data_IF_486796569307
#
_entry.id   IF_486796569307
#
_cell.length_a   1.000
_cell.length_b   1.000
_cell.length_c   1.000
_cell.angle_alpha   90.00
_cell.angle_beta   90.00
_cell.angle_gamma   90.00
#
_symmetry.space_group_name_H-M   'P 1'
#
loop_
_entity.id
_entity.type
_entity.pdbx_description
1 polymer ?
#
# COMPACT_ATOMS: atom_id res chain seq x y z
N UNK A 1 8.84 11.70 23.38
CA UNK A 1 8.10 12.27 22.29
C UNK A 1 8.30 11.15 20.86
N UNK A 2 9.17 9.75 21.65
CA UNK A 2 9.14 8.52 20.93
C UNK A 2 7.94 7.86 20.82
N UNK A 3 6.72 7.78 21.75
CA UNK A 3 5.88 7.06 21.86
C UNK A 3 4.73 8.07 21.01
N UNK A 4 4.50 8.92 20.54
CA UNK A 4 3.89 9.52 19.44
C UNK A 4 4.16 8.81 18.19
N UNK A 5 5.73 9.66 18.17
CA UNK A 5 6.40 8.80 16.51
C UNK A 5 6.35 7.84 16.08
N UNK A 6 6.60 6.12 16.94
CA UNK A 6 6.45 5.15 16.96
C UNK A 6 4.69 4.62 17.01
N UNK A 7 3.97 4.91 17.98
CA UNK A 7 2.37 4.83 18.24
C UNK A 7 1.66 5.22 17.25
N UNK A 8 1.90 6.20 16.61
CA UNK A 8 0.92 6.90 15.58
C UNK A 8 0.60 6.29 14.22
N UNK A 9 1.97 5.40 13.86
CA UNK A 9 2.21 4.77 12.46
C UNK A 9 1.57 3.17 12.90
N UNK A 10 2.07 3.08 13.97
CA UNK A 10 1.73 1.35 14.38
C UNK A 10 0.64 0.78 15.19
N UNK A 11 -0.01 2.28 15.28
CA UNK A 11 -1.67 2.45 15.83
C UNK A 11 -2.37 2.43 14.21
N UNK A 12 -1.85 3.13 13.67
CA UNK A 12 -2.44 3.53 12.36
C UNK A 12 -2.53 2.07 11.66
N UNK A 13 -1.66 1.31 11.06
CA UNK A 13 -1.20 0.23 10.76
C UNK A 13 -2.26 -1.11 11.38
N UNK A 14 -2.33 -1.18 12.50
CA UNK A 14 -2.97 -2.56 13.39
C UNK A 14 -4.11 -1.96 12.96
N UNK A 15 -4.70 -0.40 13.41
CA UNK A 15 -6.09 -0.10 12.88
C UNK A 15 -6.88 -0.66 11.43
N UNK A 16 -6.06 -0.07 10.56
CA UNK A 16 -6.11 -0.34 9.07
C UNK A 16 -6.53 -1.77 8.66
N UNK A 17 -5.73 -2.93 9.17
CA UNK A 17 -6.01 -4.36 8.97
C UNK A 17 -7.40 -5.10 9.64
N UNK A 18 -7.67 -3.77 10.17
CA UNK A 18 -8.79 -4.09 10.80
C UNK A 18 -10.31 -3.78 10.35
N UNK A 19 -10.38 -2.28 9.92
CA UNK A 19 -11.45 -1.53 9.03
C UNK A 19 -11.12 -1.38 7.87
N UNK A 20 -10.07 -1.58 7.27
CA UNK A 20 -10.28 -2.02 5.42
C UNK A 20 -10.81 -3.14 5.46
N UNK A 21 -11.89 -2.96 3.71
CA UNK A 21 -12.42 -4.07 3.44
C UNK A 21 -11.54 -5.10 3.30
N UNK A 22 -12.00 -6.57 3.24
CA UNK A 22 -11.49 -7.51 2.60
C UNK A 22 -12.17 -8.37 1.78
N UNK A 23 -11.69 -9.20 0.37
CA UNK A 23 -12.73 -10.05 0.24
C UNK A 23 -13.31 -11.14 1.07
N UNK A 24 -14.57 -11.50 0.32
CA UNK A 24 -15.25 -12.41 1.41
C UNK A 24 -15.81 -13.52 1.25
N UNK A 25 -14.59 -14.12 1.34
CA UNK A 25 -13.93 -15.46 1.35
C UNK A 25 -14.93 -15.89 -0.10
N UNK A 26 -15.79 -16.64 -0.17
CA UNK A 26 -16.93 -17.77 -1.19
C UNK A 26 -17.07 -16.36 -2.20
N UNK A 27 -16.88 -15.28 -1.53
CA UNK A 27 -17.43 -13.63 -3.31
C UNK A 27 -16.29 -13.33 -2.55
N UNK A 28 -16.04 -13.13 -3.98
CA UNK A 28 -14.32 -12.23 -4.28
C UNK A 28 -15.06 -11.38 -4.71
N UNK A 29 -16.46 -10.64 -5.15
CA UNK A 29 -17.39 -9.46 -5.72
C UNK A 29 -17.49 -9.11 -4.34
N UNK A 30 -17.70 -9.67 -3.37
CA UNK A 30 -18.31 -8.65 -2.03
C UNK A 30 -17.28 -8.23 -1.12
N UNK A 31 -17.04 -7.06 -0.50
CA UNK A 31 -15.97 -7.07 0.32
C UNK A 31 -16.61 -6.36 1.99
N UNK A 32 -16.00 -7.26 2.97
CA UNK A 32 -16.43 -6.87 4.30
C UNK A 32 -15.44 -6.14 5.79
N UNK A 33 -15.60 -5.29 6.37
CA UNK A 33 -14.52 -5.15 7.42
C UNK A 33 -14.60 -5.90 8.38
N UNK A 34 -13.86 -6.25 9.54
CA UNK A 34 -13.94 -7.07 10.70
C UNK A 34 -14.46 -6.09 11.89
N UNK A 35 -14.34 -4.94 11.80
CA UNK A 35 -14.79 -4.45 13.11
C UNK A 35 -16.26 -3.76 12.41
N UNK A 36 -16.65 -3.56 11.29
CA UNK A 36 -18.27 -2.79 10.80
C UNK A 36 -18.76 -3.58 10.26
N UNK A 37 -19.22 -4.18 11.11
CA UNK A 37 -20.38 -5.32 10.93
C UNK A 37 -21.37 -4.76 9.90
N UNK A 38 -21.87 -5.25 8.81
CA UNK A 38 -23.02 -4.43 7.80
C UNK A 38 -22.53 -3.64 6.95
N UNK A 39 -21.30 -3.26 6.71
CA UNK A 39 -20.67 -2.81 5.88
C UNK A 39 -19.97 -3.19 5.18
N UNK A 40 -20.72 -3.89 4.07
CA UNK A 40 -20.58 -5.07 3.09
C UNK A 40 -20.73 -4.00 1.77
N UNK A 41 -19.88 -4.26 0.60
CA UNK A 41 -19.65 -3.12 -0.75
C UNK A 41 -19.96 -4.21 -1.62
N UNK A 42 -21.24 -4.50 -2.19
CA UNK A 42 -20.89 -5.45 -3.63
C UNK A 42 -20.72 -4.91 -5.12
N UNK A 43 -19.39 -5.57 -5.16
CA UNK A 43 -18.59 -4.89 -6.41
C UNK A 43 -18.90 -5.00 -7.76
N UNK A 44 -19.98 -6.36 -7.81
CA UNK A 44 -20.28 -6.78 -9.27
C UNK A 44 -20.49 -6.52 -10.36
N UNK A 45 -21.37 -4.80 -10.40
CA UNK A 45 -21.58 -3.77 -11.17
C UNK A 45 -20.00 -3.62 -11.67
N UNK A 46 -18.82 -3.32 -10.97
CA UNK A 46 -18.01 -2.66 -11.76
C UNK A 46 -17.09 -3.88 -12.54
N UNK A 47 -17.41 -3.99 -13.68
CA UNK A 47 -16.90 -5.05 -14.92
C UNK A 47 -15.46 -4.87 -14.64
N UNK A 48 -14.56 -3.73 -14.59
CA UNK A 48 -13.45 -3.77 -14.63
C UNK A 48 -12.28 -3.82 -13.45
N UNK A 49 -13.48 -4.04 -12.50
CA UNK A 49 -12.55 -3.78 -10.79
C UNK A 49 -11.46 -4.41 -11.08
N UNK A 50 -10.79 -5.85 -11.75
CA UNK A 50 -9.77 -6.39 -11.45
C UNK A 50 -8.99 -5.83 -12.50
N UNK A 51 -9.40 -5.38 -13.53
CA UNK A 51 -7.93 -4.70 -14.21
C UNK A 51 -7.34 -3.45 -13.72
N UNK A 52 -5.86 -3.05 -14.57
CA UNK A 52 -5.31 -1.67 -14.43
C UNK A 52 -6.07 -0.64 -15.04
N UNK A 53 -5.99 0.09 -14.16
CA UNK A 53 -6.63 1.38 -14.82
C UNK A 53 -5.70 2.06 -15.99
N UNK A 54 -6.42 2.31 -16.92
CA UNK A 54 -5.97 2.39 -18.33
C UNK A 54 -6.95 3.62 -18.87
N UNK A 55 -7.05 4.62 -18.18
CA UNK A 55 -7.79 6.05 -18.50
C UNK A 55 -9.24 5.57 -19.96
N UNK A 56 -9.31 4.44 -19.81
CA UNK A 56 -10.07 4.15 -21.00
C UNK A 56 -9.53 3.48 -21.82
N UNK A 57 -8.29 3.33 -22.50
CA UNK A 57 -7.62 2.50 -23.62
C UNK A 57 -6.88 1.29 -22.95
N UNK A 58 -7.59 0.28 -23.87
CA UNK A 58 -6.70 -1.35 -23.62
C UNK A 58 -4.91 -0.84 -23.13
N UNK A 59 -4.68 -1.49 -22.58
CA UNK A 59 -3.14 -1.88 -22.13
C UNK A 59 -2.43 -1.83 -23.17
N UNK A 60 -1.29 -1.58 -24.22
CA UNK A 60 -0.45 -1.73 -25.38
C UNK A 60 1.22 -1.79 -24.99
N UNK A 61 1.68 -2.50 -25.35
CA UNK A 61 3.20 -2.85 -24.58
C UNK A 61 3.38 -3.72 -23.39
N UNK A 62 4.81 -3.69 -23.23
CA UNK A 62 5.42 -4.13 -22.05
C UNK A 62 5.54 -3.12 -21.32
N UNK A 63 5.24 -3.67 -19.63
CA UNK A 63 5.47 -2.68 -19.27
C UNK A 63 6.98 -2.38 -18.42
N UNK A 64 7.64 -1.61 -19.58
CA UNK A 64 8.67 -1.63 -19.16
C UNK A 64 9.33 -0.14 -19.24
N UNK A 65 10.27 0.36 -17.96
CA UNK A 65 10.65 1.25 -17.84
C UNK A 65 11.82 1.69 -17.78
N UNK A 66 12.77 2.80 -18.27
CA UNK A 66 13.78 3.00 -18.29
C UNK A 66 14.37 3.81 -16.90
N UNK A 67 14.63 3.10 -16.30
CA UNK A 67 15.14 3.92 -14.37
C UNK A 67 16.39 4.79 -15.11
N UNK A 68 16.35 5.87 -14.27
CA UNK A 68 17.82 6.80 -14.49
C UNK A 68 18.54 6.12 -13.06
N UNK A 69 19.56 6.31 -13.89
CA UNK A 69 20.58 6.26 -12.51
C UNK A 69 21.11 6.73 -11.06
N UNK A 70 20.00 7.65 -11.13
CA UNK A 70 19.68 9.26 -10.01
C UNK A 70 18.89 8.02 -8.74
N UNK A 71 18.09 7.47 -8.89
CA UNK A 71 17.05 6.58 -7.99
C UNK A 71 18.16 5.82 -7.33
N UNK A 72 19.33 5.62 -7.75
CA UNK A 72 20.14 4.05 -7.04
C UNK A 72 21.11 4.37 -6.00
N UNK A 73 21.43 5.93 -6.84
CA UNK A 73 22.29 7.00 -6.16
C UNK A 73 21.93 7.78 -5.16
N UNK A 74 20.78 7.74 -4.78
CA UNK A 74 19.82 8.15 -4.19
C UNK A 74 19.41 7.43 -2.78
N UNK A 75 18.95 5.92 -2.93
CA UNK A 75 19.01 5.04 -2.18
C UNK A 75 20.13 4.33 -2.02
N UNK A 76 21.69 4.33 -2.41
CA UNK A 76 23.02 4.56 -1.70
C UNK A 76 23.00 5.31 -0.86
N UNK A 77 23.50 6.29 -1.26
CA UNK A 77 22.72 7.52 -0.19
C UNK A 77 22.47 7.80 0.96
N UNK A 78 21.05 7.45 0.98
CA UNK A 78 20.08 7.40 2.09
C UNK A 78 20.92 6.29 2.80
N UNK A 79 20.97 5.21 2.60
CA UNK A 79 21.29 3.30 3.63
C UNK A 79 22.42 4.10 4.11
N UNK A 80 23.65 4.87 3.56
CA UNK A 80 24.75 5.03 3.92
C UNK A 80 24.81 5.68 5.20
N UNK A 81 24.03 6.83 5.04
CA UNK A 81 23.76 8.14 6.25
C UNK A 81 22.90 7.76 7.15
N UNK A 82 21.48 6.56 6.88
CA UNK A 82 21.17 5.69 7.83
C UNK A 82 21.99 4.66 8.75
N UNK A 83 22.63 4.25 8.51
CA UNK A 83 23.59 3.20 8.83
C UNK A 83 25.02 4.54 9.88
N UNK A 84 25.16 5.55 8.99
CA UNK A 84 26.05 6.43 9.95
C UNK A 84 25.10 6.87 11.00
N UNK A 85 23.97 7.19 10.77
CA UNK A 85 23.60 8.27 11.76
C UNK A 85 23.02 7.15 12.90
N UNK A 86 22.69 5.94 13.19
CA UNK A 86 22.92 4.56 13.93
C UNK A 86 24.15 4.63 14.73
N UNK A 87 25.38 5.18 14.47
CA UNK A 87 26.62 5.11 15.32
C UNK A 87 26.70 6.46 15.90
N UNK A 88 26.10 7.73 15.37
CA UNK A 88 26.45 8.94 15.62
C UNK A 88 25.24 9.33 16.82
N UNK A 89 24.33 8.93 16.45
CA UNK A 89 23.22 8.71 18.27
C UNK A 89 23.30 7.98 19.29
N UNK A 90 24.53 7.17 18.86
CA UNK A 90 24.84 5.90 20.35
C UNK A 90 26.30 6.68 20.52
#
# INVERSE_FOLDING_TARGET
MTIVGIGFPVGSFIATRFLRPIPKGSDSNKTRSLLLPGYEADHSLYIRRDSTYECGSEPLGDADINFHFQYYWYAIVFLVFDIAFMFLAF
#
